data_IF_707150772380
#
_entry.id   IF_707150772380
#
_cell.length_a   1.000
_cell.length_b   1.000
_cell.length_c   1.000
_cell.angle_alpha   90.00
_cell.angle_beta   90.00
_cell.angle_gamma   90.00
#
_symmetry.space_group_name_H-M   'P 1'
#
loop_
_entity.id
_entity.type
_entity.pdbx_description
1 polymer ?
#
# COMPACT_ATOMS: atom_id res chain seq x y z
N UNK A 1 4.79 -6.39 16.30
CA UNK A 1 5.20 -5.95 15.66
C UNK A 1 4.48 -4.71 14.97
N UNK A 2 3.45 -4.19 14.54
CA UNK A 2 2.74 -3.36 13.28
C UNK A 2 1.32 -2.44 14.01
N UNK A 3 1.40 -2.85 15.42
CA UNK A 3 0.37 -2.13 16.03
C UNK A 3 -1.21 -2.15 15.32
N UNK A 4 -1.14 -3.49 15.18
CA UNK A 4 -2.76 -3.22 14.00
C UNK A 4 -3.80 -4.19 15.37
N UNK A 5 -5.13 -4.02 15.00
CA UNK A 5 -6.09 -4.83 15.74
C UNK A 5 -5.96 -6.29 14.61
N UNK A 6 -6.24 -7.93 15.90
CA UNK A 6 -6.26 -8.86 15.36
C UNK A 6 -7.54 -8.77 14.31
N UNK A 7 -8.63 -8.05 14.50
CA UNK A 7 -9.77 -7.95 13.75
C UNK A 7 -9.77 -7.65 12.10
N UNK A 8 -8.58 -6.75 12.70
CA UNK A 8 -8.02 -6.23 10.76
C UNK A 8 -7.58 -7.02 9.88
N UNK A 9 -7.00 -8.07 10.17
CA UNK A 9 -5.81 -8.81 9.73
C UNK A 9 -6.75 -9.82 8.85
N UNK A 10 -6.73 -9.63 7.49
CA UNK A 10 -6.97 -10.46 6.45
C UNK A 10 -6.00 -11.26 6.08
N UNK A 11 -5.61 -13.10 6.25
CA UNK A 11 -4.48 -13.60 5.57
C UNK A 11 -5.09 -14.10 4.32
N UNK A 12 -4.14 -13.53 3.64
CA UNK A 12 -4.13 -14.15 2.25
C UNK A 12 -2.70 -15.04 1.84
N UNK A 13 -2.72 -15.40 0.69
CA UNK A 13 -1.41 -16.64 -0.23
C UNK A 13 0.24 -16.11 0.16
N UNK A 14 -0.42 -14.74 -0.30
CA UNK A 14 1.54 -13.86 -0.21
C UNK A 14 1.35 -12.22 -0.54
N UNK A 15 2.19 -11.80 -0.80
CA UNK A 15 2.32 -9.94 -0.81
C UNK A 15 1.51 -10.08 -2.46
N UNK A 16 1.86 -10.61 -3.66
CA UNK A 16 0.76 -10.45 -4.43
C UNK A 16 -0.48 -10.71 -4.26
N UNK A 17 -0.87 -11.44 -3.53
CA UNK A 17 -2.37 -11.33 -3.65
C UNK A 17 -2.52 -9.96 -2.57
N UNK A 18 -2.47 -10.39 -1.79
CA UNK A 18 -2.42 -8.82 -0.90
C UNK A 18 -2.80 -7.64 -1.25
N UNK A 19 -1.85 -7.70 -2.22
CA UNK A 19 -1.64 -6.05 -2.88
C UNK A 19 -2.74 -6.20 -4.18
N UNK A 20 -2.76 -7.40 -4.94
CA UNK A 20 -4.23 -7.76 -5.79
C UNK A 20 -5.25 -7.54 -5.57
N UNK A 21 -5.62 -7.69 -3.95
CA UNK A 21 -7.24 -8.10 -3.03
C UNK A 21 -7.24 -6.44 -2.85
N UNK A 22 -6.11 -5.50 -2.34
CA UNK A 22 -6.77 -3.91 -2.61
C UNK A 22 -7.47 -3.85 -3.48
N UNK A 23 -6.38 -3.88 -4.62
CA UNK A 23 -6.95 -3.05 -6.05
C UNK A 23 -8.17 -3.54 -6.44
N UNK A 24 -8.37 -5.11 -6.19
CA UNK A 24 -9.78 -5.32 -6.44
C UNK A 24 -11.08 -5.11 -5.73
N UNK A 25 -10.27 -4.71 -4.46
CA UNK A 25 -11.42 -4.23 -3.38
C UNK A 25 -12.46 -2.72 -4.28
N UNK A 26 -10.86 -2.01 -4.15
CA UNK A 26 -11.41 -0.47 -5.36
C UNK A 26 -12.16 -0.60 -6.51
N UNK A 27 -11.75 -1.42 -7.78
CA UNK A 27 -12.39 -1.82 -8.79
C UNK A 27 -13.61 -2.37 -8.85
N UNK A 28 -14.13 -3.25 -7.51
CA UNK A 28 -15.54 -3.81 -7.40
C UNK A 28 -15.80 -2.81 -6.56
N UNK A 29 -15.95 -1.69 -6.28
CA UNK A 29 -17.44 -0.93 -5.67
C UNK A 29 -18.23 -0.48 -6.99
N UNK A 30 -19.48 -0.44 -7.06
CA UNK A 30 -20.21 -0.04 -7.98
C UNK A 30 -20.19 1.39 -7.58
N UNK A 31 -19.30 2.31 -8.73
CA UNK A 31 -19.57 3.63 -8.76
C UNK A 31 -20.03 4.28 -9.92
N UNK A 32 -20.41 5.25 -9.94
CA UNK A 32 -20.84 5.87 -11.54
C UNK A 32 -19.51 6.50 -12.48
N UNK A 33 -18.80 6.19 -11.85
CA UNK A 33 -17.03 6.84 -12.21
C UNK A 33 -16.61 5.98 -12.65
N UNK A 34 -15.42 5.91 -13.19
CA UNK A 34 -14.46 5.11 -13.61
C UNK A 34 -12.96 5.18 -12.32
N UNK A 35 -12.82 4.45 -11.92
CA UNK A 35 -12.02 5.04 -10.19
C UNK A 35 -10.24 5.21 -10.85
N UNK A 36 -9.71 6.19 -10.27
CA UNK A 36 -8.29 6.45 -10.33
C UNK A 36 -7.65 6.36 -9.07
N UNK A 37 -6.20 5.51 -9.51
CA UNK A 37 -5.31 4.95 -8.55
C UNK A 37 -4.41 5.98 -9.15
N UNK A 38 -3.38 6.07 -8.07
CA UNK A 38 -2.06 6.82 -7.88
C UNK A 38 -1.12 6.10 -7.45
N UNK A 39 0.55 5.93 -8.46
CA UNK A 39 1.27 4.56 -7.55
C UNK A 39 2.34 5.55 -8.28
N UNK A 40 3.52 4.70 -7.87
CA UNK A 40 5.18 5.33 -8.28
C UNK A 40 5.76 4.43 -9.26
N UNK A 41 6.62 4.64 -9.73
CA UNK A 41 7.61 3.83 -10.87
C UNK A 41 8.11 3.15 -10.46
N UNK A 42 8.86 3.08 -8.92
CA UNK A 42 9.64 1.72 -8.85
C UNK A 42 8.89 1.32 -7.67
N UNK A 43 7.50 0.82 -7.95
CA UNK A 43 6.77 -0.10 -7.00
C UNK A 43 7.58 -1.12 -7.47
N UNK A 44 6.72 -2.72 -6.36
CA UNK A 44 7.32 -3.99 -6.87
C UNK A 44 6.60 -4.56 -8.09
N UNK A 45 6.47 -5.27 -9.03
CA UNK A 45 5.78 -5.92 -9.68
C UNK A 45 4.35 -6.14 -9.69
N UNK A 46 4.57 -6.81 -7.85
CA UNK A 46 3.29 -6.84 -7.73
C UNK A 46 2.06 -5.99 -7.68
N UNK A 47 2.49 -4.43 -7.49
CA UNK A 47 1.62 -3.46 -7.82
C UNK A 47 1.59 -3.29 -9.18
N UNK A 48 3.21 -2.61 -10.10
CA UNK A 48 2.97 -2.06 -11.46
C UNK A 48 2.05 -3.02 -12.22
N UNK A 49 2.98 -4.12 -12.69
CA UNK A 49 1.81 -4.86 -13.39
C UNK A 49 0.28 -5.18 -13.35
N UNK A 50 -0.33 -5.53 -11.92
CA UNK A 50 -1.83 -5.38 -12.30
C UNK A 50 -2.01 -4.26 -12.39
N UNK A 51 -1.61 -3.00 -11.55
CA UNK A 51 -2.49 -1.70 -11.88
C UNK A 51 -2.34 -1.23 -13.35
N UNK A 52 -1.15 -1.83 -14.04
CA UNK A 52 -1.24 -1.43 -15.47
C UNK A 52 -2.15 -2.20 -16.30
N UNK A 53 -2.18 -3.77 -15.89
CA UNK A 53 -3.48 -4.45 -16.74
C UNK A 53 -4.73 -4.21 -16.33
N UNK A 54 -5.18 -3.58 -15.17
CA UNK A 54 -6.65 -3.15 -14.88
C UNK A 54 -6.68 -1.63 -15.45
N UNK A 55 -5.85 -0.78 -16.14
CA UNK A 55 -5.70 0.52 -16.90
C UNK A 55 -5.95 0.08 -18.19
N UNK A 56 -4.83 -1.06 -19.01
CA UNK A 56 -5.48 -1.40 -19.82
C UNK A 56 -6.68 -1.97 -20.11
N UNK A 57 -7.19 -2.79 -19.38
CA UNK A 57 -8.58 -3.20 -19.39
C UNK A 57 -9.54 -2.40 -19.07
N UNK A 58 -9.04 -1.07 -19.23
CA UNK A 58 -10.43 0.02 -18.89
C UNK A 58 -10.93 0.28 -17.84
N UNK A 59 -10.67 -0.70 -16.80
CA UNK A 59 -11.39 -0.75 -15.67
C UNK A 59 -10.85 0.59 -14.44
N UNK A 60 -9.68 0.70 -14.44
CA UNK A 60 -9.48 2.06 -13.90
C UNK A 60 -8.54 3.38 -15.15
N UNK A 61 -8.48 4.25 -14.05
CA UNK A 61 -7.39 5.26 -14.33
C UNK A 61 -6.20 4.86 -13.53
N UNK A 62 -4.68 5.36 -14.17
CA UNK A 62 -3.54 5.04 -13.84
C UNK A 62 -2.60 6.08 -13.87
N UNK A 63 -2.49 7.09 -12.57
CA UNK A 63 -1.19 7.58 -12.43
C UNK A 63 -0.19 7.12 -11.83
N UNK A 64 1.27 6.95 -12.73
CA UNK A 64 2.48 6.47 -11.99
C UNK A 64 3.45 7.69 -12.12
N UNK A 65 3.76 8.17 -10.42
CA UNK A 65 4.56 9.14 -10.36
C UNK A 65 5.84 9.03 -10.40
N UNK A 66 6.82 9.03 -11.61
CA UNK A 66 8.67 9.25 -11.27
C UNK A 66 9.16 9.74 -9.76
N UNK A 67 9.97 8.64 -9.10
CA UNK A 67 10.67 8.92 -8.46
C UNK A 67 12.03 10.11 -8.61
N UNK A 68 12.13 10.92 -7.56
CA UNK A 68 13.39 12.09 -7.57
C UNK A 68 14.90 10.95 -8.23
N UNK A 69 15.88 11.39 -9.27
CA UNK A 69 16.96 10.84 -8.95
C UNK A 69 17.62 10.98 -8.37
N UNK A 70 17.85 12.07 -7.76
CA UNK A 70 19.07 12.58 -6.57
C UNK A 70 18.29 11.33 -5.20
N UNK A 71 16.62 11.18 -4.76
CA UNK A 71 16.57 10.67 -3.50
C UNK A 71 16.14 9.35 -3.32
N UNK A 72 15.69 8.81 -4.64
CA UNK A 72 14.90 7.77 -5.17
C UNK A 72 13.57 7.28 -4.07
N UNK A 73 13.14 8.56 -4.11
CA UNK A 73 11.49 8.32 -3.58
C UNK A 73 10.79 9.68 -4.19
N UNK A 74 9.09 9.37 -4.30
CA UNK A 74 8.51 10.52 -4.63
C UNK A 74 8.40 11.89 -3.78
N UNK A 75 7.72 12.55 -4.31
CA UNK A 75 7.95 13.67 -3.41
C UNK A 75 6.25 14.11 -3.17
N UNK A 76 5.74 13.96 -1.46
CA UNK A 76 4.47 14.10 -1.52
C UNK A 76 3.70 14.73 -2.00
N UNK A 77 4.45 16.13 -2.59
CA UNK A 77 3.81 17.36 -3.70
C UNK A 77 3.30 16.96 -4.85
N UNK A 78 4.12 15.86 -5.75
CA UNK A 78 4.07 15.03 -6.96
C UNK A 78 2.49 14.10 -6.83
N UNK A 79 2.47 13.56 -5.40
CA UNK A 79 1.42 12.78 -4.67
C UNK A 79 -0.14 13.42 -5.19
N UNK A 80 -0.09 14.35 -4.71
CA UNK A 80 -1.03 15.12 -4.40
C UNK A 80 -1.42 16.35 -5.59
N UNK A 81 -0.68 16.34 -6.52
CA UNK A 81 -0.72 17.41 -7.73
C UNK A 81 -1.43 16.11 -8.85
N UNK A 82 -1.53 14.77 -8.45
CA UNK A 82 -1.61 13.98 -9.24
C UNK A 82 -3.40 13.51 -8.24
N UNK A 83 -3.77 14.05 -7.59
CA UNK A 83 -4.87 13.67 -6.82
C UNK A 83 -6.20 14.43 -7.86
N UNK A 84 -7.57 13.44 -7.93
CA UNK A 84 -8.41 14.00 -8.94
C UNK A 84 -9.39 13.74 -7.72
N UNK A 85 -10.49 15.01 -7.37
CA UNK A 85 -11.40 15.08 -6.47
C UNK A 85 -12.52 13.97 -6.91
N UNK A 86 -13.30 14.25 -8.30
CA UNK A 86 -14.18 13.29 -8.18
C UNK A 86 -14.00 11.48 -8.97
N UNK A 87 -12.84 11.20 -9.03
CA UNK A 87 -12.44 10.32 -9.51
C UNK A 87 -10.91 9.32 -8.39
N UNK A 88 -10.33 10.19 -7.64
CA UNK A 88 -9.06 9.30 -7.04
C UNK A 88 -9.65 8.51 -5.56
N UNK A 89 -9.38 7.17 -5.56
CA UNK A 89 -9.80 6.20 -4.88
C UNK A 89 -8.73 5.85 -3.89
N UNK A 90 -7.71 5.33 -4.54
CA UNK A 90 -6.50 4.64 -3.75
C UNK A 90 -5.24 5.49 -4.32
N UNK A 91 -4.51 5.77 -3.40
CA UNK A 91 -2.62 6.14 -3.75
C UNK A 91 -2.28 5.30 -2.69
N UNK A 92 -1.16 4.10 -3.59
CA UNK A 92 -0.47 3.08 -3.75
C UNK A 92 1.10 3.62 -3.18
N UNK A 93 2.01 3.53 -2.17
CA UNK A 93 3.09 4.21 -2.34
C UNK A 93 3.90 2.93 -1.44
N UNK A 94 4.74 2.04 -1.95
CA UNK A 94 5.62 1.10 -0.22
C UNK A 94 6.33 1.85 0.33
N UNK A 95 6.63 1.29 1.42
CA UNK A 95 7.32 2.26 2.49
C UNK A 95 8.88 1.96 1.85
N UNK A 96 9.23 0.87 1.92
CA UNK A 96 11.19 0.58 1.89
C UNK A 96 11.11 -0.11 0.22
N UNK A 97 11.83 0.27 -0.46
CA UNK A 97 11.98 0.02 -1.74
C UNK A 97 13.28 -0.93 -1.89
N UNK A 98 12.82 -2.22 -2.72
CA UNK A 98 13.11 -3.64 -2.45
C UNK A 98 14.71 -3.46 -3.44
N UNK A 99 15.08 -2.46 -4.00
CA UNK A 99 15.73 -2.78 -5.23
C UNK A 99 16.92 -1.40 -4.56
N UNK A 100 16.83 -0.39 -3.57
CA UNK A 100 17.48 0.45 -3.25
C UNK A 100 17.56 0.63 -1.71
N UNK A 101 16.35 -0.05 -1.24
CA UNK A 101 15.98 0.38 0.02
C UNK A 101 15.81 1.51 0.79
N UNK A 102 15.60 2.79 -0.42
CA UNK A 102 15.20 4.24 0.01
C UNK A 102 13.60 3.79 0.48
N UNK A 103 13.36 4.58 1.44
CA UNK A 103 12.12 4.97 2.44
C UNK A 103 11.55 5.95 1.95
N UNK A 104 10.49 5.82 2.02
CA UNK A 104 9.05 6.69 1.12
C UNK A 104 8.64 7.51 2.42
N UNK A 105 8.22 8.35 2.55
CA UNK A 105 7.42 9.80 3.32
C UNK A 105 6.44 9.05 3.60
N UNK A 106 5.80 8.15 3.86
CA UNK A 106 4.63 7.87 3.89
C UNK A 106 3.81 8.61 5.15
N UNK A 107 3.98 8.84 6.21
CA UNK A 107 3.25 9.85 7.17
C UNK A 107 3.37 11.23 6.04
N UNK A 108 4.48 11.58 5.92
CA UNK A 108 3.98 12.93 5.13
C UNK A 108 2.52 13.10 3.99
N UNK A 109 3.18 11.92 3.19
CA UNK A 109 1.83 11.70 2.19
C UNK A 109 0.50 11.56 2.96
N UNK A 110 0.38 10.65 3.35
CA UNK A 110 -0.51 10.64 4.09
C UNK A 110 -1.44 11.88 4.66
N UNK A 111 -0.40 12.65 6.13
CA UNK A 111 -1.21 13.78 6.57
C UNK A 111 -1.15 15.15 5.68
N UNK A 112 -0.48 14.83 4.36
CA UNK A 112 -0.81 16.07 3.07
C UNK A 112 -2.12 14.94 2.39
N UNK A 113 -2.51 14.34 2.10
CA UNK A 113 -3.77 13.63 1.73
C UNK A 113 -4.99 13.79 2.44
N UNK A 114 -4.70 13.40 3.66
CA UNK A 114 -5.82 14.56 4.75
C UNK A 114 -6.08 15.76 4.64
N UNK A 115 -5.27 16.69 4.43
CA UNK A 115 -4.94 17.53 4.45
C UNK A 115 -5.44 18.37 3.06
N UNK A 116 -5.19 17.23 1.95
CA UNK A 116 -5.98 18.25 0.48
C UNK A 116 -7.56 17.86 0.73
N UNK A 117 -8.00 16.78 1.26
CA UNK A 117 -9.08 16.08 1.64
C UNK A 117 -10.47 17.15 2.18
N UNK A 118 -9.57 17.93 3.48
CA UNK A 118 -10.49 19.14 4.09
C UNK A 118 -10.83 19.97 3.32
N UNK A 119 -9.24 20.67 2.06
CA UNK A 119 -9.90 21.55 1.46
C UNK A 119 -10.79 21.34 0.07
N UNK A 120 -11.34 19.99 -0.52
CA UNK A 120 -12.31 19.68 -1.21
C UNK A 120 -13.44 19.41 -0.81
N UNK A 121 -14.84 19.40 -1.51
CA UNK A 121 -16.21 19.06 -0.74
C UNK A 121 -15.92 17.54 -0.85
N UNK A 122 -16.72 16.84 -0.01
CA UNK A 122 -16.37 15.53 0.61
C UNK A 122 -17.34 14.82 0.20
N UNK A 123 -18.60 15.66 -0.63
CA UNK A 123 -19.37 15.16 -1.65
C UNK A 123 -18.94 14.98 -3.14
N UNK A 124 -17.47 15.56 -3.52
CA UNK A 124 -16.78 15.09 -4.41
C UNK A 124 -16.03 13.72 -4.66
N UNK A 125 -15.33 13.24 -3.27
CA UNK A 125 -14.85 12.01 -3.31
C UNK A 125 -15.38 11.12 -2.97
N UNK A 126 -15.27 10.23 -4.62
CA UNK A 126 -16.26 8.91 -4.19
C UNK A 126 -16.67 8.17 -3.53
N UNK A 127 -15.81 8.24 -2.41
CA UNK A 127 -16.02 7.34 -1.45
C UNK A 127 -15.83 8.08 -0.27
N UNK A 128 -15.94 9.35 -0.33
CA UNK A 128 -15.95 10.29 0.85
C UNK A 128 -14.26 10.67 1.80
N UNK A 129 -13.56 10.31 0.90
CA UNK A 129 -12.09 10.22 1.13
C UNK A 129 -11.22 8.96 -0.01
N UNK A 130 -9.91 9.24 0.16
CA UNK A 130 -8.74 8.68 -1.09
C UNK A 130 -8.21 7.54 0.16
N UNK A 131 -8.07 6.83 0.05
CA UNK A 131 -7.55 5.33 0.76
C UNK A 131 -6.13 5.12 0.47
N UNK A 132 -5.41 5.04 1.53
CA UNK A 132 -3.91 4.90 1.00
C UNK A 132 -3.26 3.82 1.53
N UNK A 133 -2.64 3.18 0.96
CA UNK A 133 -2.26 1.87 0.55
C UNK A 133 -0.64 1.69 0.34
N UNK A 134 -0.28 1.18 1.47
CA UNK A 134 1.40 0.48 1.32
C UNK A 134 1.99 -0.58 1.27
N UNK A 135 2.53 -1.17 0.62
CA UNK A 135 3.62 -2.68 0.77
C UNK A 135 4.47 -2.22 1.74
N UNK A 136 4.56 -3.14 2.29
CA UNK A 136 5.47 -2.98 4.18
C UNK A 136 6.65 -4.02 3.56
N UNK A 137 6.59 -4.69 2.61
CA UNK A 137 7.12 -6.12 2.35
C UNK A 137 8.51 -6.44 2.93
N UNK A 138 9.39 -4.98 2.40
CA UNK A 138 10.80 -4.64 2.97
C UNK A 138 10.85 -4.19 4.07
N UNK A 139 9.81 -3.05 4.70
CA UNK A 139 9.89 -2.87 6.07
C UNK A 139 9.74 -3.35 7.03
N UNK A 140 8.59 -4.43 7.26
CA UNK A 140 8.02 -5.05 8.21
C UNK A 140 9.62 -6.24 8.50
N UNK A 141 10.16 -5.86 10.18
CA UNK A 141 11.01 -6.82 10.50
C UNK A 141 12.55 -6.40 10.40
N UNK A 142 12.70 -5.17 9.75
CA UNK A 142 13.92 -4.60 9.50
C UNK A 142 13.95 -3.07 10.08
N UNK A 143 12.73 -2.83 9.93
CA UNK A 143 12.52 -0.99 10.56
C UNK A 143 11.36 -1.03 11.55
N UNK A 144 11.07 -0.26 12.58
CA UNK A 144 10.09 0.02 13.36
C UNK A 144 9.00 0.57 12.51
N UNK A 145 7.57 -0.49 12.26
CA UNK A 145 6.63 0.18 11.72
C UNK A 145 5.00 -0.16 12.91
N UNK A 146 4.74 1.34 12.73
CA UNK A 146 3.63 1.66 13.21
C UNK A 146 2.58 1.98 12.45
N UNK A 147 1.32 0.75 11.85
CA UNK A 147 0.39 1.39 10.88
C UNK A 147 -0.43 2.37 10.64
N UNK A 148 -0.79 2.08 12.30
CA UNK A 148 -1.66 3.38 12.60
C UNK A 148 -1.16 5.02 12.57
N UNK A 149 0.27 4.44 13.06
CA UNK A 149 0.92 6.09 13.57
C UNK A 149 1.45 6.49 11.75
N UNK A 150 1.39 5.47 11.04
CA UNK A 150 1.26 6.54 9.56
C UNK A 150 0.07 6.42 8.95
N UNK A 151 -1.06 6.34 9.35
CA UNK A 151 -2.07 6.56 9.06
C UNK A 151 -2.98 6.07 7.78
N UNK A 152 -1.98 4.88 7.60
CA UNK A 152 -2.36 3.97 6.29
C UNK A 152 -3.75 3.40 6.47
N UNK A 153 -4.45 3.57 5.26
CA UNK A 153 -6.09 2.22 5.68
C UNK A 153 -5.79 1.07 4.75
N UNK A 154 -4.66 0.74 4.78
CA UNK A 154 -4.24 -0.74 3.96
C UNK A 154 -2.85 -0.92 4.04
N UNK A 155 -2.35 -1.95 4.33
CA UNK A 155 -1.15 -2.12 4.60
C UNK A 155 -1.00 -3.93 3.95
N UNK A 156 0.36 -4.04 3.15
CA UNK A 156 0.74 -5.54 2.81
C UNK A 156 1.65 -5.71 3.46
N UNK A 157 1.88 -6.87 3.94
CA UNK A 157 3.46 -7.45 4.86
C UNK A 157 3.38 -8.54 4.02
N UNK A 158 4.36 -9.66 4.39
CA UNK A 158 4.95 -10.76 3.84
C UNK A 158 5.88 -11.65 4.64
N UNK A 159 5.13 -12.70 4.86
CA UNK A 159 6.06 -13.21 5.94
C UNK A 159 7.12 -13.98 5.76
N UNK A 160 7.59 -14.36 4.82
CA UNK A 160 8.72 -14.93 4.26
C UNK A 160 10.01 -14.21 4.31
N UNK A 161 9.48 -12.80 4.06
CA UNK A 161 10.43 -11.73 4.22
C UNK A 161 11.09 -11.20 5.38
N UNK A 162 10.69 -11.47 6.37
CA UNK A 162 10.72 -11.42 8.16
C UNK A 162 11.41 -12.07 8.77
N UNK A 163 12.57 -12.56 7.68
CA UNK A 163 13.88 -13.09 8.37
C UNK A 163 14.49 -12.43 9.34
N UNK A 164 14.76 -12.06 10.73
CA UNK A 164 15.85 -11.46 11.38
C UNK A 164 16.90 -12.30 11.19
N UNK A 165 18.46 -12.15 11.63
CA UNK A 165 19.58 -12.58 11.89
C UNK A 165 19.54 -13.17 13.36
N UNK A 166 18.60 -13.16 13.88
CA UNK A 166 18.56 -13.38 15.38
C UNK A 166 18.20 -14.76 15.26
N UNK A 167 17.75 -15.72 14.46
CA UNK A 167 17.10 -16.63 14.58
C UNK A 167 17.80 -18.15 13.79
N UNK A 168 18.94 -18.06 14.46
CA UNK A 168 20.06 -19.43 14.12
C UNK A 168 19.88 -20.62 14.88
N UNK A 169 19.37 -20.24 16.03
CA UNK A 169 18.90 -20.91 17.16
C UNK A 169 17.97 -21.99 17.77
N UNK A 170 17.23 -21.50 16.90
CA UNK A 170 15.45 -22.26 16.71
C UNK A 170 15.39 -23.35 15.87
N UNK A 171 16.12 -23.64 15.07
CA UNK A 171 16.39 -24.92 13.79
C UNK A 171 15.32 -26.22 14.10
N UNK A 172 14.80 -26.53 15.22
CA UNK A 172 14.46 -27.46 15.17
C UNK A 172 12.85 -27.86 16.09
N UNK A 173 12.14 -26.97 15.94
CA UNK A 173 11.05 -27.00 16.33
C UNK A 173 9.73 -26.25 14.89
N UNK A 174 10.51 -25.30 14.28
CA UNK A 174 9.45 -25.00 13.34
C UNK A 174 9.13 -25.58 12.04
N UNK A 175 9.87 -27.29 11.91
CA UNK A 175 10.15 -27.94 11.13
C UNK A 175 8.30 -28.75 11.00
N UNK A 176 7.86 -28.36 11.59
CA UNK A 176 5.79 -29.05 11.66
C UNK A 176 5.01 -27.68 11.20
N UNK A 177 5.30 -26.98 11.20
CA UNK A 177 4.11 -25.39 10.93
C UNK A 177 4.61 -24.74 9.35
N UNK A 178 4.70 -25.56 8.54
CA UNK A 178 4.53 -25.09 7.28
C UNK A 178 3.99 -25.25 5.98
N UNK A 179 4.04 -23.77 4.97
CA UNK A 179 3.08 -23.80 4.16
C UNK A 179 1.73 -23.10 4.71
N UNK A 180 1.70 -21.64 4.89
CA UNK A 180 0.76 -20.97 3.75
C UNK A 180 1.80 -19.71 4.48
N UNK A 181 2.43 -18.75 3.19
CA UNK A 181 2.77 -17.40 3.06
C UNK A 181 1.95 -16.26 3.14
N UNK A 182 1.91 -15.99 4.50
CA UNK A 182 0.41 -15.00 5.00
C UNK A 182 0.90 -13.76 4.29
N UNK A 183 0.58 -12.69 3.26
CA UNK A 183 -0.20 -11.34 3.06
C UNK A 183 -1.24 -11.17 3.84
N UNK A 184 -1.56 -10.08 5.15
CA UNK A 184 -2.48 -9.50 4.98
C UNK A 184 -2.82 -8.33 4.71
N UNK A 185 -3.94 -7.68 4.54
CA UNK A 185 -4.76 -6.68 4.59
C UNK A 185 -5.42 -6.34 5.78
N UNK A 186 -4.88 -4.87 5.89
CA UNK A 186 -5.22 -3.96 7.17
C UNK A 186 -6.35 -2.92 6.78
N UNK A 187 -8.07 -3.14 6.82
CA UNK A 187 -8.71 -2.17 6.62
C UNK A 187 -8.97 -1.33 8.49
N UNK A 188 -8.24 -0.49 8.29
CA UNK A 188 -7.58 0.27 9.39
C UNK A 188 -9.12 0.93 9.69
N UNK A 189 -10.03 0.09 10.93
CA UNK A 189 -11.39 1.01 11.34
C UNK A 189 -10.90 2.39 11.64
N UNK A 190 -11.77 3.29 11.02
CA UNK A 190 -11.73 4.97 11.66
C UNK A 190 -12.39 4.75 12.92
#
# INVERSE_FOLDING_TARGET
MIQAHPDDLIFTSGGTEANHSVFHTFVNIPLDIKPHIVTVNTEHPSVLVPLRKLHTDGLIDLTVIPVSHKTGVAHYEDVLAALKPNQTVLVSVMLANNETGAISPIQQIVQSIREWERNVAPSSLPLGRVFVHSDLAQAVGKLPVNVRSLGLDYATIVGHKLHSREDEEHRLSAAQENVWTTGQVLPVSV
#
